data_IF_385770280037
#
_entry.id   IF_385770280037
#
_cell.length_a   1.000
_cell.length_b   1.000
_cell.length_c   1.000
_cell.angle_alpha   90.00
_cell.angle_beta   90.00
_cell.angle_gamma   90.00
#
_symmetry.space_group_name_H-M   'P 1'
#
loop_
_entity.id
_entity.type
_entity.pdbx_description
1 polymer ?
#
# COMPACT_ATOMS: atom_id res chain seq x y z
N UNK A 1 -20.98 10.64 -13.19
CA UNK A 1 -21.68 10.20 -12.43
C UNK A 1 -21.13 9.92 -10.93
N UNK A 2 -20.88 10.74 -10.03
CA UNK A 2 -20.28 10.66 -8.18
C UNK A 2 -21.14 10.45 -7.83
N UNK A 3 -21.05 8.86 -6.88
CA UNK A 3 -21.97 8.82 -5.84
C UNK A 3 -21.46 8.67 -4.74
N UNK A 4 -21.96 10.05 -3.95
CA UNK A 4 -21.26 10.07 -2.50
C UNK A 4 -21.49 8.83 -2.02
N UNK A 5 -20.98 8.35 -0.97
CA UNK A 5 -21.12 7.60 0.27
C UNK A 5 -21.42 8.76 1.33
N UNK A 6 -22.23 9.44 1.42
CA UNK A 6 -23.34 10.04 2.78
C UNK A 6 -23.97 9.06 3.37
N UNK A 7 -22.95 7.87 4.58
CA UNK A 7 -23.54 7.23 5.39
C UNK A 7 -23.57 7.78 6.43
N UNK A 8 -24.80 8.47 7.39
CA UNK A 8 -25.49 8.80 8.32
C UNK A 8 -24.80 7.57 9.30
N UNK A 9 -23.72 8.19 10.39
CA UNK A 9 -24.14 7.15 11.36
C UNK A 9 -25.01 7.48 12.64
N UNK A 10 -26.35 7.30 12.35
CA UNK A 10 -27.22 7.26 13.37
C UNK A 10 -26.81 7.19 14.73
N UNK A 11 -27.05 8.09 15.61
CA UNK A 11 -26.78 8.27 16.92
C UNK A 11 -28.03 7.18 17.78
N UNK A 12 -27.47 5.84 17.55
CA UNK A 12 -28.52 4.81 18.63
C UNK A 12 -27.86 4.98 19.77
N UNK A 13 -28.61 6.06 20.62
CA UNK A 13 -28.08 6.41 21.94
C UNK A 13 -30.07 6.68 22.81
N UNK A 14 -30.82 5.32 22.63
CA UNK A 14 -31.87 5.14 23.18
C UNK A 14 -31.89 3.77 24.44
N UNK A 15 -31.02 4.32 25.42
CA UNK A 15 -31.67 3.63 26.56
C UNK A 15 -31.98 4.34 27.55
N UNK A 16 -33.37 4.57 27.72
CA UNK A 16 -34.59 4.85 28.63
C UNK A 16 -33.37 4.17 30.08
N UNK A 17 -33.00 4.99 30.90
CA UNK A 17 -32.20 4.60 31.84
C UNK A 17 -33.19 5.65 32.61
N UNK A 18 -34.58 5.30 33.19
CA UNK A 18 -35.42 5.85 34.13
C UNK A 18 -34.25 6.54 35.67
N UNK A 19 -34.11 7.80 35.47
CA UNK A 19 -33.55 8.43 36.67
C UNK A 19 -34.54 8.29 37.54
N UNK A 20 -34.81 7.42 38.25
CA UNK A 20 -35.45 7.49 39.70
C UNK A 20 -35.10 7.93 40.09
N UNK A 21 -35.50 9.57 40.31
CA UNK A 21 -34.85 10.24 41.71
C UNK A 21 -35.71 9.46 42.74
N UNK A 22 -34.84 8.25 43.28
CA UNK A 22 -34.97 7.81 44.86
C UNK A 22 -34.33 9.07 45.68
N UNK A 23 -35.40 10.10 46.29
CA UNK A 23 -35.34 11.01 46.90
C UNK A 23 -35.87 9.59 47.76
N UNK A 24 -35.08 8.84 48.54
CA UNK A 24 -35.26 8.04 49.72
C UNK A 24 -36.14 9.43 50.88
N UNK A 25 -37.17 9.78 50.75
CA UNK A 25 -38.10 9.89 51.93
C UNK A 25 -37.79 8.96 52.62
N UNK A 26 -37.03 8.74 53.46
CA UNK A 26 -36.45 7.64 54.34
C UNK A 26 -37.48 8.66 55.04
N UNK A 27 -38.58 8.25 55.43
CA UNK A 27 -39.85 8.79 56.95
C UNK A 27 -39.03 7.26 57.78
N UNK A 28 -37.82 7.76 58.37
CA UNK A 28 -37.52 6.98 59.63
C UNK A 28 -37.80 7.42 60.64
N UNK A 29 -38.70 6.21 61.15
CA UNK A 29 -39.08 6.91 63.09
C UNK A 29 -37.54 6.83 63.55
N UNK A 30 -37.69 8.01 64.51
CA UNK A 30 -36.62 8.85 65.26
C UNK A 30 -35.78 7.68 65.58
N UNK A 31 -34.80 7.77 65.30
CA UNK A 31 -34.05 6.43 66.12
C UNK A 31 -34.02 6.08 67.47
N UNK A 32 -34.27 4.82 67.86
CA UNK A 32 -34.82 4.45 68.95
C UNK A 32 -33.43 4.55 70.29
N UNK A 33 -34.08 5.41 71.30
CA UNK A 33 -32.98 5.18 72.32
C UNK A 33 -31.43 4.59 72.86
N UNK A 34 -32.26 3.07 72.19
CA UNK A 34 -31.07 2.04 72.23
C UNK A 34 -30.24 2.00 70.96
N UNK A 35 -30.80 2.41 69.71
CA UNK A 35 -29.97 2.75 69.05
C UNK A 35 -28.93 3.98 68.78
N UNK A 36 -29.49 4.96 69.26
CA UNK A 36 -28.72 6.01 69.69
C UNK A 36 -27.25 5.70 70.96
N UNK A 37 -27.73 4.29 71.93
CA UNK A 37 -26.71 4.36 72.70
C UNK A 37 -25.67 3.36 72.54
N UNK A 38 -26.05 2.49 71.38
CA UNK A 38 -25.35 1.60 70.77
C UNK A 38 -24.58 2.45 69.37
N UNK A 39 -24.72 3.43 69.21
CA UNK A 39 -24.16 4.22 68.05
C UNK A 39 -22.82 5.29 68.85
N UNK A 40 -23.57 5.78 70.37
CA UNK A 40 -22.10 6.36 71.20
C UNK A 40 -21.42 5.57 71.44
N UNK A 41 -21.94 4.53 71.96
CA UNK A 41 -20.95 3.43 72.33
C UNK A 41 -19.81 3.06 71.18
N UNK A 42 -20.20 2.45 70.16
CA UNK A 42 -19.98 1.86 68.36
C UNK A 42 -18.39 2.93 68.38
N UNK A 43 -18.92 4.75 67.79
CA UNK A 43 -18.33 6.33 68.18
C UNK A 43 -17.57 5.69 69.25
N UNK A 44 -17.62 5.44 70.59
CA UNK A 44 -16.55 5.76 71.90
C UNK A 44 -15.63 5.04 71.76
N UNK A 45 -15.93 3.32 71.41
CA UNK A 45 -14.91 2.37 71.70
C UNK A 45 -14.19 2.64 70.14
N UNK A 46 -14.25 3.26 68.83
CA UNK A 46 -13.19 3.59 67.80
C UNK A 46 -12.62 5.08 68.32
N UNK A 47 -13.11 5.77 69.58
CA UNK A 47 -12.31 7.08 69.64
C UNK A 47 -11.57 6.43 70.63
N UNK A 48 -11.35 5.38 71.74
CA UNK A 48 -10.96 5.27 72.87
C UNK A 48 -9.73 3.97 72.54
N UNK A 49 -10.17 3.60 71.36
CA UNK A 49 -9.06 3.44 70.58
C UNK A 49 -8.01 3.91 70.34
N UNK A 50 -6.72 3.75 70.64
CA UNK A 50 -5.15 4.68 70.22
C UNK A 50 -5.17 5.29 69.12
N UNK A 51 -4.86 6.22 69.57
CA UNK A 51 -5.02 8.01 68.00
C UNK A 51 -4.18 7.37 67.00
N UNK A 52 -3.28 6.04 66.61
CA UNK A 52 -2.94 5.50 65.58
C UNK A 52 -3.50 5.44 64.70
N UNK A 53 -4.86 4.78 65.24
CA UNK A 53 -6.01 3.94 64.24
C UNK A 53 -6.89 5.07 63.52
N UNK A 54 -6.78 6.46 63.69
CA UNK A 54 -7.57 7.56 63.05
C UNK A 54 -7.69 7.55 61.82
N UNK A 55 -6.73 6.84 60.84
CA UNK A 55 -7.14 6.37 59.47
C UNK A 55 -7.37 6.07 59.15
N UNK A 56 -7.90 4.99 60.12
CA UNK A 56 -8.96 3.95 59.41
C UNK A 56 -10.62 3.56 59.62
N UNK A 57 -10.98 4.63 61.12
CA UNK A 57 -11.84 4.39 61.41
C UNK A 57 -13.28 5.03 60.68
N UNK A 58 -13.08 5.78 59.68
CA UNK A 58 -14.23 6.27 58.72
C UNK A 58 -14.70 5.53 57.83
N UNK A 59 -13.15 3.52 57.71
CA UNK A 59 -13.63 3.00 56.44
C UNK A 59 -14.54 2.07 57.03
N UNK A 60 -15.46 1.79 58.42
CA UNK A 60 -15.52 1.08 59.10
C UNK A 60 -17.14 1.27 58.41
N UNK A 61 -18.11 -0.03 58.00
CA UNK A 61 -19.31 0.64 57.54
C UNK A 61 -20.34 0.97 58.83
N UNK A 62 -19.50 0.15 60.04
CA UNK A 62 -20.26 0.53 61.44
C UNK A 62 -20.28 2.18 62.11
N UNK A 63 -19.09 2.48 61.42
CA UNK A 63 -18.60 4.08 62.18
C UNK A 63 -19.52 4.56 61.55
N UNK A 64 -19.78 4.87 59.80
CA UNK A 64 -20.78 5.18 59.68
C UNK A 64 -21.73 5.27 59.44
N UNK A 65 -22.26 4.15 59.82
CA UNK A 65 -24.11 3.94 60.40
C UNK A 65 -24.49 4.94 61.37
N UNK A 66 -23.49 3.96 62.78
CA UNK A 66 -23.78 4.93 64.21
C UNK A 66 -23.39 6.49 63.75
N UNK A 67 -22.13 6.76 62.51
CA UNK A 67 -22.61 8.20 62.53
C UNK A 67 -23.90 9.16 61.86
N UNK A 68 -24.77 8.44 60.99
CA UNK A 68 -25.88 8.52 60.44
C UNK A 68 -26.92 8.73 61.48
N UNK A 69 -26.60 7.65 62.15
CA UNK A 69 -27.85 7.58 63.30
C UNK A 69 -27.62 8.79 64.67
N UNK A 70 -26.24 9.13 64.76
CA UNK A 70 -26.41 10.47 65.77
C UNK A 70 -26.34 11.96 65.04
N UNK A 71 -26.32 11.78 63.58
CA UNK A 71 -26.45 13.03 62.67
C UNK A 71 -28.52 13.18 62.44
N UNK A 72 -29.06 12.23 62.76
CA UNK A 72 -30.55 12.56 63.09
C UNK A 72 -31.08 12.40 64.48
N UNK A 73 -30.29 11.79 65.55
CA UNK A 73 -30.88 12.48 66.79
C UNK A 73 -29.74 13.68 67.83
N UNK A 74 -30.13 15.12 67.63
CA UNK A 74 -28.55 15.79 67.90
C UNK A 74 -28.76 16.99 68.91
N UNK A 75 -29.77 16.20 69.60
CA UNK A 75 -30.34 16.32 70.99
C UNK A 75 -29.98 15.36 71.90
N UNK A 76 -29.76 14.09 71.57
CA UNK A 76 -29.10 12.94 72.62
C UNK A 76 -27.82 13.31 72.66
N UNK A 77 -27.29 13.57 71.90
CA UNK A 77 -25.77 13.56 71.42
C UNK A 77 -24.68 14.37 71.99
N UNK A 78 -23.47 14.17 72.58
CA UNK A 78 -22.90 15.35 73.08
C UNK A 78 -22.30 15.99 71.46
N UNK A 79 -21.49 17.48 72.11
CA UNK A 79 -21.00 18.31 70.83
C UNK A 79 -19.80 17.81 70.51
N UNK A 80 -19.58 16.85 70.81
CA UNK A 80 -18.30 16.31 70.68
C UNK A 80 -18.41 14.90 69.41
N UNK A 81 -19.59 13.80 69.89
CA UNK A 81 -19.85 12.94 69.15
C UNK A 81 -20.71 13.37 67.83
N UNK A 82 -21.23 14.82 67.71
CA UNK A 82 -21.83 15.41 66.81
C UNK A 82 -20.56 15.58 66.05
N UNK A 83 -19.52 16.18 66.19
CA UNK A 83 -18.02 16.28 65.61
C UNK A 83 -17.74 15.61 64.62
N UNK A 84 -17.68 14.50 65.60
CA UNK A 84 -17.16 13.40 64.97
C UNK A 84 -18.28 12.40 63.65
N UNK A 85 -19.47 12.45 64.34
CA UNK A 85 -20.30 11.68 63.13
C UNK A 85 -20.08 12.82 61.90
N UNK A 86 -20.22 13.88 62.42
CA UNK A 86 -19.83 14.42 60.84
C UNK A 86 -18.88 14.67 60.28
N UNK A 87 -17.47 14.09 60.92
CA UNK A 87 -16.68 13.94 59.80
C UNK A 87 -16.36 12.97 59.51
N UNK A 88 -16.87 11.62 60.08
CA UNK A 88 -17.16 10.25 59.35
C UNK A 88 -18.18 10.56 58.30
N UNK A 89 -19.41 11.03 57.87
CA UNK A 89 -20.15 11.16 56.48
C UNK A 89 -19.01 11.86 55.70
N UNK A 90 -18.90 13.14 55.71
CA UNK A 90 -17.75 13.89 55.39
C UNK A 90 -16.63 12.83 54.20
N UNK A 91 -16.01 12.80 55.57
CA UNK A 91 -15.16 11.69 54.72
C UNK A 91 -15.12 10.53 53.92
N UNK A 92 -16.62 9.86 54.17
CA UNK A 92 -17.08 8.83 53.46
C UNK A 92 -17.32 9.40 51.63
N UNK A 93 -18.36 10.24 51.86
CA UNK A 93 -18.27 11.07 50.64
C UNK A 93 -17.25 11.49 50.10
N UNK A 94 -16.35 12.07 50.80
CA UNK A 94 -14.83 12.55 50.10
C UNK A 94 -14.11 11.15 49.11
N UNK A 95 -14.08 9.92 50.37
CA UNK A 95 -13.88 8.85 49.64
C UNK A 95 -14.13 8.02 48.49
N UNK A 96 -15.71 8.34 48.61
CA UNK A 96 -16.45 7.97 47.01
C UNK A 96 -16.43 8.13 46.41
N UNK A 97 -16.38 10.17 46.36
CA UNK A 97 -15.87 10.71 45.10
C UNK A 97 -14.41 10.90 44.84
N UNK A 98 -13.35 10.51 45.61
CA UNK A 98 -12.05 10.01 45.04
C UNK A 98 -11.82 8.51 44.00
N UNK A 99 -12.48 7.76 44.98
CA UNK A 99 -12.59 6.87 44.30
C UNK A 99 -13.39 6.56 42.53
N UNK A 100 -14.42 7.29 42.46
CA UNK A 100 -14.89 7.33 41.12
C UNK A 100 -14.44 8.55 40.39
N UNK A 101 -13.73 9.27 40.91
CA UNK A 101 -12.08 10.45 40.12
C UNK A 101 -11.03 9.56 39.22
N UNK A 102 -10.84 8.79 40.59
CA UNK A 102 -9.84 7.32 40.13
C UNK A 102 -9.77 6.98 38.94
N UNK A 103 -11.31 6.28 39.18
CA UNK A 103 -12.26 5.42 38.09
C UNK A 103 -11.75 5.89 36.58
N UNK A 104 -12.47 7.68 36.49
CA UNK A 104 -12.14 8.10 35.70
C UNK A 104 -11.02 8.78 34.99
N UNK A 105 -9.76 9.17 36.17
CA UNK A 105 -8.75 9.01 35.12
C UNK A 105 -8.00 7.98 34.53
N UNK A 106 -7.97 6.38 35.19
CA UNK A 106 -7.76 5.20 34.85
C UNK A 106 -9.03 5.22 33.49
N UNK A 107 -9.84 5.53 33.14
CA UNK A 107 -10.24 6.03 31.95
C UNK A 107 -9.71 6.60 30.88
N UNK A 108 -9.57 7.65 31.09
CA UNK A 108 -9.33 8.95 30.22
C UNK A 108 -7.70 8.31 29.54
N UNK A 109 -6.58 8.11 30.48
CA UNK A 109 -5.28 7.44 30.31
C UNK A 109 -5.86 6.13 29.30
N UNK A 110 -6.55 5.25 29.40
CA UNK A 110 -6.57 4.26 28.37
C UNK A 110 -7.65 5.14 26.78
N UNK A 111 -8.19 5.61 27.22
CA UNK A 111 -8.61 5.99 26.03
C UNK A 111 -7.00 7.35 25.34
N UNK A 112 -6.73 7.82 26.15
CA UNK A 112 -5.54 8.50 25.67
C UNK A 112 -4.16 7.65 24.79
N UNK A 113 -4.27 6.52 25.41
CA UNK A 113 -3.11 5.21 25.04
C UNK A 113 -3.91 4.77 23.76
N UNK A 114 -5.02 4.61 23.46
CA UNK A 114 -5.76 4.31 22.43
C UNK A 114 -5.78 4.95 21.51
N UNK A 115 -5.94 6.48 21.56
CA UNK A 115 -5.57 7.23 20.96
C UNK A 115 -4.17 7.36 20.40
N UNK A 116 -3.56 7.72 20.99
CA UNK A 116 -2.34 8.11 20.31
C UNK A 116 -1.37 6.67 19.43
N UNK A 117 -1.74 5.60 19.69
CA UNK A 117 -1.64 4.27 19.66
C UNK A 117 -2.51 4.18 17.80
N UNK A 118 -3.45 4.43 17.95
CA UNK A 118 -4.69 4.64 16.74
C UNK A 118 -3.40 5.77 15.68
N UNK A 119 -3.70 7.06 16.55
CA UNK A 119 -2.78 7.80 15.53
C UNK A 119 -1.71 7.31 14.80
N UNK A 120 -0.50 6.97 15.38
CA UNK A 120 0.70 6.09 15.17
C UNK A 120 0.32 5.46 14.15
N UNK A 121 -0.78 4.19 14.29
CA UNK A 121 -0.70 3.43 13.33
C UNK A 121 -1.63 3.82 11.81
N UNK A 122 -1.92 5.21 11.76
CA UNK A 122 -2.56 6.10 10.90
C UNK A 122 -1.62 6.96 9.98
N UNK A 123 -0.57 7.23 10.82
CA UNK A 123 0.77 7.60 10.20
C UNK A 123 1.43 6.41 9.53
N UNK A 124 1.41 5.75 10.18
CA UNK A 124 2.53 4.37 9.42
C UNK A 124 2.00 4.52 8.38
N UNK A 125 0.42 4.11 8.08
CA UNK A 125 -0.42 3.45 7.19
C UNK A 125 -0.18 4.35 6.06
N UNK A 126 -0.29 5.96 6.18
CA UNK A 126 -0.27 6.98 5.62
C UNK A 126 1.21 6.81 5.10
N UNK A 127 2.29 6.86 5.55
CA UNK A 127 3.55 6.96 5.02
C UNK A 127 3.55 5.27 3.97
N UNK A 128 2.91 4.73 4.10
CA UNK A 128 2.97 3.12 3.41
C UNK A 128 1.94 3.60 1.76
N UNK A 129 1.40 4.14 2.31
CA UNK A 129 0.35 4.91 1.12
C UNK A 129 1.10 5.69 -0.06
N UNK A 130 1.67 6.51 0.68
CA UNK A 130 2.68 7.63 -0.10
C UNK A 130 3.77 7.02 -0.99
N UNK A 131 4.40 5.80 -0.34
CA UNK A 131 5.58 4.92 -0.88
C UNK A 131 4.72 4.03 -2.12
N UNK A 132 3.77 3.41 -1.95
CA UNK A 132 2.89 3.24 -2.87
C UNK A 132 2.42 3.98 -4.20
N UNK A 133 2.24 5.39 -3.97
CA UNK A 133 1.63 6.25 -4.55
C UNK A 133 3.18 6.47 -5.35
N UNK A 134 4.13 6.66 -4.88
CA UNK A 134 5.20 6.95 -5.74
C UNK A 134 5.68 5.89 -6.81
N UNK A 135 5.93 4.55 -5.50
CA UNK A 135 5.88 3.26 -6.94
C UNK A 135 4.86 3.31 -7.97
N UNK A 136 3.62 3.83 -7.75
CA UNK A 136 2.79 3.55 -8.84
C UNK A 136 3.10 4.11 -10.12
N UNK A 137 3.54 5.57 -9.52
CA UNK A 137 3.70 6.83 -10.71
C UNK A 137 5.19 6.04 -11.23
N UNK A 138 6.31 5.35 -10.66
CA UNK A 138 7.64 5.38 -11.34
C UNK A 138 7.21 4.27 -12.54
N UNK A 139 5.91 3.25 -12.35
CA UNK A 139 5.65 2.14 -13.07
C UNK A 139 4.56 2.64 -13.81
N UNK A 140 3.97 3.42 -14.48
CA UNK A 140 3.70 4.49 -15.16
C UNK A 140 4.47 4.80 -15.88
N UNK A 141 5.71 5.62 -15.67
CA UNK A 141 6.37 6.14 -16.28
C UNK A 141 7.44 5.14 -17.03
N UNK A 142 7.92 3.78 -16.18
CA UNK A 142 8.35 2.78 -17.46
C UNK A 142 7.41 2.25 -18.08
N UNK A 143 5.96 2.11 -18.45
CA UNK A 143 5.14 2.23 -19.62
C UNK A 143 5.16 2.67 -20.62
N UNK A 144 5.37 4.27 -20.25
CA UNK A 144 5.08 5.42 -21.06
C UNK A 144 6.81 5.12 -21.98
N UNK A 145 7.67 5.16 -21.81
CA UNK A 145 9.21 4.75 -21.81
C UNK A 145 8.92 3.20 -23.35
N UNK A 146 8.68 2.16 -22.41
CA UNK A 146 8.13 0.80 -23.08
C UNK A 146 7.29 1.44 -24.45
N UNK A 147 6.17 2.14 -24.33
CA UNK A 147 4.96 2.15 -25.39
C UNK A 147 5.98 2.96 -26.41
N UNK A 148 6.83 4.14 -26.12
CA UNK A 148 7.82 4.81 -26.96
C UNK A 148 8.35 3.78 -27.88
N UNK A 149 9.49 3.28 -26.97
CA UNK A 149 10.19 2.38 -27.68
C UNK A 149 9.83 0.92 -28.64
N UNK A 150 8.08 0.77 -28.44
CA UNK A 150 7.41 -0.34 -29.34
C UNK A 150 7.24 0.45 -30.37
N UNK A 151 6.78 1.66 -30.29
CA UNK A 151 6.84 2.60 -31.35
C UNK A 151 7.99 3.27 -32.64
N UNK A 152 8.65 3.46 -31.89
CA UNK A 152 10.14 3.45 -32.94
C UNK A 152 10.42 2.26 -33.25
N UNK A 153 10.09 0.98 -32.84
CA UNK A 153 10.94 -0.52 -33.09
C UNK A 153 9.59 -0.63 -34.29
N UNK A 154 8.23 -0.41 -34.41
CA UNK A 154 6.95 -0.76 -35.49
C UNK A 154 7.62 0.46 -36.80
N UNK A 155 8.03 1.07 -36.38
CA UNK A 155 8.74 2.59 -37.16
C UNK A 155 10.13 1.84 -38.50
N UNK A 156 10.63 1.09 -37.23
CA UNK A 156 12.30 0.70 -38.18
C UNK A 156 11.20 -0.62 -38.82
N UNK A 157 10.49 -1.25 -38.28
CA UNK A 157 10.20 -2.18 -38.65
C UNK A 157 9.01 -2.20 -40.38
N UNK A 158 8.37 -1.18 -40.30
CA UNK A 158 7.49 -0.80 -41.47
C UNK A 158 8.57 -0.12 -42.39
N UNK A 159 9.88 0.12 -42.57
CA UNK A 159 10.82 0.94 -43.00
C UNK A 159 11.60 -0.30 -43.72
N UNK A 160 12.08 -1.42 -42.68
CA UNK A 160 12.41 -2.48 -43.63
C UNK A 160 11.45 -3.23 -44.39
N UNK A 161 10.17 -3.41 -43.79
CA UNK A 161 9.26 -4.13 -44.69
C UNK A 161 9.09 -2.91 -46.21
N UNK A 162 9.38 -1.93 -46.13
CA UNK A 162 9.11 -0.93 -47.56
C UNK A 162 10.48 -1.10 -48.27
N UNK A 163 11.93 -1.94 -47.86
CA UNK A 163 13.15 -1.99 -48.58
C UNK A 163 12.98 -3.79 -49.21
N UNK A 164 12.50 -4.16 -48.36
CA UNK A 164 12.41 -5.40 -49.32
C UNK A 164 11.63 -5.53 -50.61
N UNK A 165 10.75 -5.34 -51.10
CA UNK A 165 10.19 -5.15 -53.21
C UNK A 165 10.96 -4.75 -53.58
N UNK A 166 12.39 -3.46 -53.29
CA UNK A 166 13.14 -3.10 -53.67
C UNK A 166 14.48 -4.51 -53.87
N UNK A 167 14.43 -4.95 -52.83
CA UNK A 167 15.83 -6.11 -52.79
C UNK A 167 15.12 -7.13 -53.78
N UNK A 168 13.85 -8.03 -53.88
CA UNK A 168 13.52 -8.60 -54.16
C UNK A 168 13.37 -8.21 -56.06
N UNK A 169 13.29 -6.74 -56.36
CA UNK A 169 13.57 -6.19 -57.86
C UNK A 169 14.76 -6.39 -57.80
N UNK A 170 15.98 -6.29 -57.19
CA UNK A 170 17.04 -5.91 -57.80
C UNK A 170 17.33 -7.49 -57.96
N UNK A 171 17.00 -7.85 -57.45
CA UNK A 171 17.51 -9.97 -57.95
C UNK A 171 17.00 -10.04 -58.65
N UNK A 172 15.82 -10.08 -58.76
CA UNK A 172 15.23 -10.35 -60.41
C UNK A 172 15.85 -9.85 -61.66
N UNK A 173 15.89 -8.76 -61.29
CA UNK A 173 16.95 -7.61 -62.47
C UNK A 173 18.86 -8.56 -62.37
N UNK A 174 19.14 -8.22 -61.59
CA UNK A 174 20.48 -9.43 -61.43
C UNK A 174 20.51 -10.50 -62.30
N UNK A 175 19.44 -11.41 -61.37
CA UNK A 175 18.85 -12.77 -62.27
C UNK A 175 18.62 -13.00 -64.23
N UNK A 176 18.11 -11.72 -64.51
CA UNK A 176 17.73 -11.56 -65.88
C UNK A 176 19.16 -11.31 -66.80
N UNK A 177 19.73 -10.60 -65.95
CA UNK A 177 21.53 -9.96 -66.43
C UNK A 177 22.30 -11.29 -66.21
N UNK A 178 21.89 -12.05 -65.47
CA UNK A 178 22.97 -13.19 -65.54
C UNK A 178 22.49 -14.49 -66.22
N UNK A 179 20.93 -14.45 -66.65
CA UNK A 179 20.64 -15.20 -67.72
C UNK A 179 21.24 -14.40 -69.33
N UNK A 180 21.18 -13.30 -69.39
CA UNK A 180 21.34 -13.07 -70.75
C UNK A 180 22.86 -12.81 -71.33
N UNK A 181 23.92 -12.60 -69.91
CA UNK A 181 25.76 -12.96 -70.23
C UNK A 181 25.72 -14.31 -70.69
N UNK A 182 24.96 -15.29 -69.63
CA UNK A 182 24.90 -16.94 -70.40
C UNK A 182 25.19 -17.40 -71.62
N UNK A 183 23.79 -16.58 -71.79
CA UNK A 183 23.28 -16.70 -73.30
C UNK A 183 24.34 -16.01 -74.06
N UNK A 184 24.69 -15.00 -74.05
CA UNK A 184 25.78 -14.84 -75.11
C UNK A 184 27.13 -15.43 -74.44
N UNK A 185 27.77 -15.31 -73.59
CA UNK A 185 28.83 -16.39 -73.75
C UNK A 185 28.80 -17.89 -74.51
N UNK A 186 27.17 -18.26 -74.66
CA UNK A 186 26.98 -19.74 -74.83
C UNK A 186 27.23 -19.40 -76.47
N UNK A 187 27.07 -17.95 -77.07
CA UNK A 187 26.85 -17.90 -78.31
C UNK A 187 28.75 -17.66 -78.65
N UNK A 188 29.07 -16.64 -77.81
CA UNK A 188 30.63 -16.87 -77.98
C UNK A 188 31.27 -17.56 -78.13
N UNK A 189 31.10 -18.89 -77.30
CA UNK A 189 32.05 -20.32 -77.39
C UNK A 189 31.49 -20.57 -78.75
N UNK A 190 30.53 -20.69 -79.00
CA UNK A 190 29.87 -21.63 -80.79
C UNK A 190 30.74 -20.98 -81.71
N UNK A 191 30.85 -19.55 -81.66
CA UNK A 191 31.59 -18.87 -82.23
C UNK A 191 32.63 -19.01 -82.57
N UNK A 192 33.88 -19.00 -81.31
CA UNK A 192 34.77 -19.49 -81.65
C UNK A 192 34.96 -20.69 -81.59
N UNK A 193 33.85 -21.57 -81.29
CA UNK A 193 34.31 -23.21 -81.94
C UNK A 193 34.33 -23.25 -83.47
N UNK A 194 33.37 -22.33 -84.36
CA UNK A 194 33.22 -22.53 -85.42
C UNK A 194 34.29 -22.18 -86.36
N UNK A 195 35.20 -21.25 -85.72
CA UNK A 195 36.59 -20.02 -86.10
C UNK A 195 37.64 -21.21 -86.12
N UNK A 196 37.62 -22.21 -84.89
CA UNK A 196 38.21 -23.45 -84.88
C UNK A 196 38.53 -24.24 -85.76
N UNK A 197 37.27 -24.91 -85.59
CA UNK A 197 36.74 -25.73 -86.99
C UNK A 197 37.48 -25.47 -88.50
N UNK A 198 37.34 -23.84 -88.67
CA UNK A 198 37.77 -23.27 -90.30
C UNK A 198 39.03 -23.07 -90.27
N UNK A 199 39.79 -23.23 -89.22
CA UNK A 199 41.77 -23.00 -89.38
C UNK A 199 42.24 -23.68 -89.92
N UNK A 200 41.92 -24.85 -89.97
CA UNK A 200 42.78 -26.01 -90.74
C UNK A 200 42.48 -25.50 -92.00
N UNK A 201 41.09 -25.57 -93.03
CA UNK A 201 41.18 -25.14 -93.72
C UNK A 201 41.56 -24.13 -94.73
N UNK A 202 41.53 -22.69 -93.94
CA UNK A 202 42.47 -22.22 -93.80
C UNK A 202 43.78 -22.05 -94.20
N UNK A 203 44.63 -22.73 -93.59
CA UNK A 203 46.06 -23.05 -93.22
C UNK A 203 46.66 -23.78 -94.44
N UNK A 204 45.40 -24.85 -94.62
CA UNK A 204 45.68 -26.01 -96.15
C UNK A 204 45.92 -24.67 -97.56
N UNK A 205 44.76 -24.33 -97.40
CA UNK A 205 44.18 -22.90 -98.75
C UNK A 205 46.09 -22.27 -98.75
N UNK A 206 46.62 -21.67 -97.49
CA UNK A 206 47.22 -20.55 -97.54
C UNK A 206 48.94 -21.73 -98.33
N UNK A 207 49.09 -22.66 -97.78
CA UNK A 207 50.03 -23.93 -98.08
C UNK A 207 49.52 -24.09 -99.32
N UNK A 208 48.83 -24.29 -100.07
CA UNK A 208 48.50 -24.71 -101.27
C UNK A 208 48.89 -23.57 -102.68
N UNK A 209 48.59 -22.27 -102.44
CA UNK A 209 48.80 -21.34 -102.69
C UNK A 209 50.29 -20.62 -102.77
N UNK A 210 51.25 -20.89 -101.58
CA UNK A 210 52.45 -21.20 -101.52
C UNK A 210 52.89 -22.23 -102.29
N UNK A 211 52.37 -22.80 -102.59
CA UNK A 211 53.31 -24.32 -103.47
C UNK A 211 52.68 -23.98 -104.57
N UNK A 212 52.01 -23.72 -105.52
CA UNK A 212 51.84 -22.85 -106.66
C UNK A 212 52.29 -21.55 -106.81
N UNK A 213 52.82 -20.81 -105.98
CA UNK A 213 53.83 -19.45 -106.26
C UNK A 213 55.15 -20.15 -106.57
N UNK A 214 55.63 -21.58 -105.08
CA UNK A 214 57.21 -21.47 -105.98
C UNK A 214 57.03 -22.78 -107.44
N UNK A 215 55.91 -23.57 -107.88
CA UNK A 215 56.18 -23.70 -108.98
C UNK A 215 55.86 -22.77 -109.93
N UNK A 216 55.36 -22.07 -110.03
CA UNK A 216 55.30 -20.66 -111.00
C UNK A 216 57.15 -20.19 -111.12
N UNK A 217 57.26 -19.90 -109.84
CA UNK A 217 58.93 -19.47 -109.69
C UNK A 217 59.59 -20.25 -110.39
N UNK A 218 59.53 -21.56 -110.13
CA UNK A 218 60.39 -22.90 -110.95
C UNK A 218 60.21 -22.66 -112.09
N UNK A 219 59.29 -22.63 -112.58
CA UNK A 219 59.11 -22.90 -113.92
C UNK A 219 59.39 -21.17 -115.03
N UNK A 220 58.90 -20.00 -114.15
CA UNK A 220 59.49 -19.10 -114.43
C UNK A 220 61.12 -19.26 -114.42
N UNK A 221 62.10 -19.63 -114.01
CA UNK A 221 63.10 -19.54 -113.72
C UNK A 221 63.93 -20.69 -114.53
N UNK A 222 63.52 -21.60 -115.29
CA UNK A 222 63.56 -22.64 -116.66
C UNK A 222 63.22 -22.00 -117.67
N UNK A 223 63.09 -20.86 -117.92
CA UNK A 223 62.76 -20.08 -119.11
C UNK A 223 64.45 -18.97 -119.46
#
# INVERSE_FOLDING_TARGET
MLVDPCVKLESASDSKGKSVAEETNLDTDPPSQEQIKFAILTLQELVDGDLSHFCRVPDQPAAFEAAQILSQAPHLSSAKHKIWADFCIIYADFSKKFLALESKVAAAEFVRKFVTDGTATVFKKKEEFLAAKVAHVAQIKHLHDLKEEISNLEAKLAKLRSQVPLAEQMEKNLAKQRNKLQTDMEAGLKSVSKIKDQLPSFTVSADEAVEELKNMREEWNSW
#
